data_IF_624163216428
#
_entry.id   IF_624163216428
#
_cell.length_a   1.000
_cell.length_b   1.000
_cell.length_c   1.000
_cell.angle_alpha   90.00
_cell.angle_beta   90.00
_cell.angle_gamma   90.00
#
_symmetry.space_group_name_H-M   'P 1'
#
loop_
_entity.id
_entity.type
_entity.pdbx_description
1 polymer ?
#
# COMPACT_ATOMS: atom_id res chain seq x y z
N UNK A 1 -20.90 -4.63 -19.82
CA UNK A 1 -19.58 -3.73 -19.19
C UNK A 1 -18.81 -4.62 -18.49
N UNK A 2 -17.16 -4.32 -18.19
CA UNK A 2 -16.10 -5.03 -17.32
C UNK A 2 -16.68 -4.70 -16.26
N UNK A 3 -16.28 -5.53 -14.96
CA UNK A 3 -16.83 -5.47 -13.86
C UNK A 3 -16.14 -4.62 -13.06
N UNK A 4 -15.04 -3.75 -13.39
CA UNK A 4 -14.60 -2.84 -13.27
C UNK A 4 -14.98 -1.34 -13.43
N UNK A 5 -15.84 -1.29 -14.54
CA UNK A 5 -16.49 -0.16 -14.97
C UNK A 5 -17.68 0.25 -13.67
N UNK A 6 -18.12 -1.10 -13.01
CA UNK A 6 -19.55 -0.82 -12.04
C UNK A 6 -19.26 -1.06 -10.96
N UNK A 7 -17.77 -1.45 -10.87
CA UNK A 7 -17.05 -1.02 -9.12
C UNK A 7 -16.67 0.76 -9.22
N UNK A 8 -16.13 1.11 -10.18
CA UNK A 8 -15.74 2.34 -10.32
C UNK A 8 -16.99 3.69 -9.97
N UNK A 9 -17.98 3.08 -10.88
CA UNK A 9 -19.64 4.00 -10.29
C UNK A 9 -19.90 3.78 -9.04
N UNK A 10 -19.63 2.79 -8.46
CA UNK A 10 -19.94 2.35 -6.86
C UNK A 10 -19.06 3.39 -6.23
N UNK A 11 -17.59 3.28 -6.12
CA UNK A 11 -16.84 4.05 -5.39
C UNK A 11 -17.56 5.30 -6.06
N UNK A 12 -17.90 6.11 -6.98
CA UNK A 12 -18.33 7.47 -7.07
C UNK A 12 -19.26 8.16 -6.26
N UNK A 13 -19.73 7.08 -5.64
CA UNK A 13 -20.87 7.36 -4.34
C UNK A 13 -20.50 7.38 -2.94
N UNK A 14 -19.56 6.32 -2.58
CA UNK A 14 -18.90 6.47 -1.55
C UNK A 14 -18.14 7.69 -1.31
N UNK A 15 -17.84 8.46 0.54
CA UNK A 15 -17.51 9.04 0.76
C UNK A 15 -15.40 8.96 1.64
N UNK A 16 -15.21 9.33 0.39
CA UNK A 16 -13.26 8.73 0.64
C UNK A 16 -12.39 9.98 0.76
N UNK A 17 -13.11 10.66 0.83
CA UNK A 17 -11.82 12.09 0.72
C UNK A 17 -11.14 12.07 1.84
N UNK A 18 -11.39 11.72 2.76
CA UNK A 18 -10.41 11.69 4.16
C UNK A 18 -9.46 10.34 3.62
N UNK A 19 -9.40 9.46 3.07
CA UNK A 19 -8.14 8.72 2.87
C UNK A 19 -6.83 9.07 2.34
N UNK A 20 -7.05 10.36 1.29
CA UNK A 20 -5.80 10.80 0.09
C UNK A 20 -5.03 11.40 1.24
N UNK A 21 -3.53 10.68 1.32
CA UNK A 21 -2.46 11.05 2.17
C UNK A 21 -2.65 11.03 3.46
N UNK A 22 -3.58 9.96 3.94
CA UNK A 22 -3.42 9.34 5.34
C UNK A 22 -2.99 7.99 5.66
N UNK A 23 -2.59 7.61 6.94
CA UNK A 23 -2.41 6.22 7.14
C UNK A 23 -3.34 5.71 7.70
N UNK A 24 -3.50 4.33 7.43
CA UNK A 24 -4.43 3.15 7.33
C UNK A 24 -3.71 2.43 8.71
N UNK A 25 -3.75 2.24 10.04
CA UNK A 25 -3.46 1.71 11.36
C UNK A 25 -4.46 1.49 11.89
N UNK A 26 -5.88 1.17 11.82
CA UNK A 26 -7.19 0.51 12.49
C UNK A 26 -8.36 0.55 11.49
N UNK A 27 -8.91 -0.18 11.60
CA UNK A 27 -10.35 -0.46 10.87
C UNK A 27 -11.29 0.04 11.16
N UNK A 28 -11.36 0.38 12.78
CA UNK A 28 -12.43 1.54 13.36
C UNK A 28 -11.94 2.41 13.49
N UNK A 29 -11.00 3.27 12.79
CA UNK A 29 -10.55 4.82 13.26
C UNK A 29 -11.45 4.98 11.44
N UNK A 30 -11.71 3.99 10.59
CA UNK A 30 -12.27 4.10 9.69
C UNK A 30 -13.80 4.28 9.23
N UNK A 31 -14.49 5.03 8.02
CA UNK A 31 -16.17 4.81 8.57
C UNK A 31 -16.09 3.72 7.04
N UNK A 32 -17.44 3.12 7.29
CA UNK A 32 -17.64 2.17 6.86
C UNK A 32 -17.97 2.29 5.14
N UNK A 33 -17.99 3.80 4.43
CA UNK A 33 -17.78 4.14 3.32
C UNK A 33 -16.53 4.04 2.82
N UNK A 34 -15.29 3.90 3.96
CA UNK A 34 -13.72 4.27 3.26
C UNK A 34 -13.40 2.66 3.83
N UNK A 35 -14.19 1.64 4.24
CA UNK A 35 -13.50 0.35 4.31
C UNK A 35 -14.51 -0.77 3.19
N UNK A 36 -15.54 -0.64 2.76
CA UNK A 36 -16.45 -0.53 1.80
C UNK A 36 -15.22 0.14 0.38
N UNK A 37 -14.68 0.79 0.14
CA UNK A 37 -13.91 1.49 -1.14
C UNK A 37 -12.60 0.63 -1.24
N UNK A 38 -11.98 0.21 0.21
CA UNK A 38 -10.89 -0.59 -0.01
C UNK A 38 -11.35 -1.92 -1.08
N UNK A 39 -12.46 -2.83 -0.17
CA UNK A 39 -12.90 -3.60 -0.98
C UNK A 39 -12.96 -3.72 -2.18
N UNK A 40 -13.46 -2.45 -2.72
CA UNK A 40 -13.93 -2.39 -4.28
C UNK A 40 -12.89 -1.88 -4.83
N UNK A 41 -12.13 -1.28 -4.65
CA UNK A 41 -10.95 -1.52 -4.95
C UNK A 41 -9.92 -2.57 -5.34
N UNK A 42 -9.80 -3.30 -4.19
CA UNK A 42 -9.38 -4.60 -4.10
C UNK A 42 -9.81 -5.44 -4.96
N UNK A 43 -10.92 -5.64 -5.35
CA UNK A 43 -12.13 -6.15 -6.44
C UNK A 43 -12.03 -5.69 -7.79
N UNK A 44 -11.63 -4.43 -7.74
CA UNK A 44 -10.98 -3.76 -9.21
C UNK A 44 -9.80 -3.88 -9.81
N UNK A 45 -8.94 -4.04 -8.86
CA UNK A 45 -7.29 -3.99 -8.80
C UNK A 45 -7.29 -6.01 -9.47
N UNK A 46 -8.32 -6.82 -9.04
CA UNK A 46 -8.12 -8.44 -8.92
C UNK A 46 -9.02 -8.35 -10.79
N UNK A 47 -10.28 -7.88 -11.11
CA UNK A 47 -10.78 -7.90 -12.17
C UNK A 47 -10.04 -7.28 -13.45
N UNK A 48 -8.95 -6.47 -13.23
CA UNK A 48 -8.07 -5.83 -14.19
C UNK A 48 -7.42 -7.29 -14.72
N UNK A 49 -6.27 -7.12 -13.40
CA UNK A 49 -5.17 -8.12 -13.38
C UNK A 49 -5.62 -9.71 -13.84
N UNK A 50 -7.20 -10.24 -13.92
CA UNK A 50 -7.72 -11.49 -14.34
C UNK A 50 -7.51 -10.84 -15.80
N UNK A 51 -7.91 -9.76 -16.38
CA UNK A 51 -7.67 -9.42 -17.55
C UNK A 51 -6.54 -9.04 -18.65
N UNK A 52 -5.62 -8.91 -18.11
CA UNK A 52 -4.05 -9.01 -18.34
C UNK A 52 -3.95 -7.73 -18.31
N UNK A 53 -4.72 -6.74 -17.68
CA UNK A 53 -4.35 -5.48 -17.71
C UNK A 53 -3.34 -4.65 -16.56
N UNK A 54 -2.65 -3.84 -16.75
CA UNK A 54 -1.80 -3.68 -16.23
C UNK A 54 -1.98 -2.83 -15.30
N UNK A 55 -1.78 -2.47 -14.02
CA UNK A 55 -2.65 -1.96 -12.79
C UNK A 55 -1.16 -0.82 -12.43
N UNK A 56 0.13 -0.94 -13.21
CA UNK A 56 0.85 0.09 -12.59
C UNK A 56 0.55 1.86 -13.01
N UNK A 57 0.70 2.12 -11.41
CA UNK A 57 0.54 3.89 -11.29
C UNK A 57 1.50 4.51 -10.80
N UNK A 58 2.89 3.83 -11.12
CA UNK A 58 3.71 4.27 -10.54
C UNK A 58 5.13 3.69 -11.59
N UNK A 59 5.97 4.71 -12.18
CA UNK A 59 7.00 4.89 -13.18
C UNK A 59 8.47 4.57 -12.26
N UNK A 60 8.50 5.43 -11.32
CA UNK A 60 9.26 5.10 -10.16
C UNK A 60 9.19 5.50 -9.02
N UNK A 61 9.88 5.04 -8.40
CA UNK A 61 9.31 4.52 -6.62
C UNK A 61 10.18 3.75 -5.41
N UNK A 62 10.02 3.76 -4.41
CA UNK A 62 10.38 2.68 -3.49
C UNK A 62 9.51 2.88 -2.29
N UNK A 63 8.73 1.59 -2.18
CA UNK A 63 7.94 0.88 -0.97
C UNK A 63 8.84 0.28 0.08
N UNK A 64 8.93 0.86 0.95
CA UNK A 64 10.10 0.68 2.27
C UNK A 64 9.16 -0.63 3.12
N UNK A 65 9.85 -1.26 3.39
CA UNK A 65 9.42 -2.61 4.02
C UNK A 65 9.96 -2.45 5.33
N UNK A 66 9.05 -2.52 6.37
CA UNK A 66 9.74 -2.43 7.77
C UNK A 66 9.05 -3.64 8.26
N UNK A 67 10.14 -4.52 9.29
CA UNK A 67 9.63 -5.68 9.45
C UNK A 67 10.58 -5.88 11.10
N UNK A 68 10.29 -5.94 12.11
CA UNK A 68 10.51 -5.73 13.55
C UNK A 68 11.07 -7.72 13.74
N UNK A 69 9.59 -8.27 13.56
CA UNK A 69 9.82 -9.69 13.66
C UNK A 69 9.18 -10.01 12.41
N UNK A 70 9.93 -11.34 11.62
CA UNK A 70 9.62 -12.28 10.69
C UNK A 70 8.72 -12.92 10.34
N UNK A 71 8.24 -12.34 9.31
CA UNK A 71 6.57 -13.01 8.78
C UNK A 71 6.81 -13.03 6.97
N UNK A 72 6.87 -13.98 6.63
CA UNK A 72 7.39 -14.46 5.27
C UNK A 72 6.04 -14.13 4.18
N UNK A 73 4.68 -14.43 5.02
CA UNK A 73 3.57 -14.08 4.28
C UNK A 73 2.84 -12.57 4.60
N UNK A 74 3.76 -11.91 5.00
CA UNK A 74 3.30 -10.16 5.36
C UNK A 74 3.91 -9.91 4.20
N UNK A 75 5.33 -10.20 3.92
CA UNK A 75 6.70 -9.42 3.55
C UNK A 75 6.14 -9.97 1.96
N UNK A 76 6.08 -11.35 1.56
CA UNK A 76 5.48 -11.73 0.10
C UNK A 76 4.38 -10.69 -0.37
N UNK A 77 3.32 -10.77 0.31
CA UNK A 77 2.00 -9.68 0.34
C UNK A 77 1.95 -8.52 -0.02
N UNK A 78 3.24 -7.78 0.77
CA UNK A 78 3.03 -6.04 0.90
C UNK A 78 4.25 -6.36 -0.64
N UNK A 79 5.36 -6.97 -1.07
CA UNK A 79 5.97 -7.04 -2.19
C UNK A 79 5.04 -7.07 -3.31
N UNK A 80 4.18 -8.37 -3.33
CA UNK A 80 3.51 -8.05 -4.54
C UNK A 80 2.83 -7.40 -4.70
N UNK A 81 2.00 -6.55 -3.26
CA UNK A 81 1.63 -5.04 -3.59
C UNK A 81 2.10 -3.80 -4.52
N UNK A 82 2.97 -3.72 -3.93
CA UNK A 82 4.37 -2.90 -4.39
C UNK A 82 4.39 -2.85 -5.73
N UNK A 83 4.69 -4.09 -6.00
CA UNK A 83 5.43 -4.63 -7.56
C UNK A 83 3.39 -4.33 -8.21
N UNK A 84 2.39 -4.86 -8.00
CA UNK A 84 1.40 -4.52 -8.77
C UNK A 84 1.38 -2.99 -9.42
N UNK A 85 1.52 -2.23 -8.64
CA UNK A 85 1.39 -0.85 -8.39
C UNK A 85 2.94 -0.10 -9.13
N UNK A 86 3.80 -0.72 -8.81
CA UNK A 86 5.19 -0.34 -10.04
C UNK A 86 5.91 0.27 -9.13
N UNK A 87 6.13 -0.04 -7.61
CA UNK A 87 6.68 0.70 -7.16
C UNK A 87 8.14 -0.83 -6.57
N UNK A 88 9.29 -0.41 -6.09
CA UNK A 88 10.50 -1.35 -5.91
C UNK A 88 10.49 -1.28 -4.35
N UNK A 89 10.62 -2.37 -4.12
CA UNK A 89 10.50 -2.47 -2.58
C UNK A 89 11.74 -3.05 -2.35
N UNK A 90 12.21 -2.06 -0.68
CA UNK A 90 13.20 -1.99 -0.18
C UNK A 90 13.18 -1.98 1.01
N UNK A 91 13.34 -3.16 1.35
CA UNK A 91 13.50 -3.87 2.93
C UNK A 91 14.71 -2.93 3.90
N UNK A 92 14.17 -2.23 4.82
CA UNK A 92 14.98 -1.70 6.34
C UNK A 92 14.74 -2.71 7.17
N UNK A 93 16.01 -3.81 7.58
CA UNK A 93 16.08 -4.59 8.62
C UNK A 93 16.64 -3.42 9.93
N UNK A 94 15.72 -3.71 10.82
CA UNK A 94 15.94 -2.65 12.18
C UNK A 94 17.55 -3.38 12.88
N UNK A 95 17.76 -4.74 12.78
CA UNK A 95 18.85 -4.66 13.19
C UNK A 95 20.08 -4.70 12.43
N UNK A 96 19.90 -4.55 11.20
CA UNK A 96 20.99 -4.14 10.84
C UNK A 96 21.32 -2.38 10.29
N UNK A 97 20.52 -2.14 10.45
CA UNK A 97 19.95 -0.53 10.50
C UNK A 97 20.88 0.30 11.87
N UNK A 98 21.32 1.52 11.13
CA UNK A 98 21.58 2.81 12.19
C UNK A 98 20.92 3.03 13.67
N UNK A 99 19.62 2.23 12.90
CA UNK A 99 18.65 2.41 14.49
C UNK A 99 19.59 1.65 16.01
N UNK A 100 19.84 0.48 15.52
CA UNK A 100 20.95 -0.12 16.30
C UNK A 100 21.92 0.25 16.75
N UNK A 101 22.21 1.27 16.22
CA UNK A 101 23.66 2.03 16.54
C UNK A 101 23.31 3.60 17.42
N UNK A 102 22.27 3.63 17.39
CA UNK A 102 21.79 5.10 18.04
C UNK A 102 21.43 6.21 17.27
N UNK A 103 20.70 6.05 16.18
CA UNK A 103 19.83 7.13 15.32
C UNK A 103 18.55 6.87 15.42
N UNK A 104 17.80 8.02 15.98
CA UNK A 104 16.57 8.27 16.17
C UNK A 104 15.71 8.04 15.11
N UNK A 105 14.46 7.03 15.77
CA UNK A 105 13.69 6.85 14.83
C UNK A 105 13.31 8.02 13.57
N UNK A 106 13.14 9.34 13.85
CA UNK A 106 12.77 10.37 13.01
C UNK A 106 14.12 10.37 11.97
N UNK A 107 15.35 10.49 12.47
CA UNK A 107 16.42 10.43 11.60
C UNK A 107 16.03 9.62 10.28
N UNK A 108 15.96 8.03 11.44
CA UNK A 108 15.55 6.75 9.87
C UNK A 108 14.83 7.05 9.06
N UNK A 109 13.31 7.87 9.77
CA UNK A 109 12.20 7.44 8.80
C UNK A 109 12.28 9.13 7.41
N UNK A 110 13.21 10.50 8.32
CA UNK A 110 13.09 10.87 7.26
C UNK A 110 14.39 10.57 6.37
N UNK A 111 15.44 9.89 6.51
CA UNK A 111 16.53 9.45 5.33
C UNK A 111 15.81 8.46 4.29
N UNK A 112 14.73 7.18 4.84
CA UNK A 112 13.98 6.34 3.81
C UNK A 112 13.54 7.13 2.99
N UNK A 113 12.97 7.77 2.96
CA UNK A 113 11.65 8.91 2.33
C UNK A 113 12.10 9.72 1.65
N UNK A 114 13.55 9.89 1.02
CA UNK A 114 13.66 11.22 0.14
C UNK A 114 13.06 10.61 -1.42
N UNK A 115 13.01 9.54 -1.84
CA UNK A 115 12.22 9.39 -3.22
C UNK A 115 10.62 9.38 -3.08
#
# INVERSE_FOLDING_TARGET
MSKTVELARHLSTLNINNMYKTDFYWTWDKTDDEIDAIFTVADALRDLRERNKSTRVFDSGLGISIFRDNSTRTRFSFASACNLLGLEVQDLDEKKSQIAHGETVRETANMVSFM
#
